data_IF_063670762129
#
_entry.id   IF_063670762129
#
_cell.length_a   1.000
_cell.length_b   1.000
_cell.length_c   1.000
_cell.angle_alpha   90.00
_cell.angle_beta   90.00
_cell.angle_gamma   90.00
#
_symmetry.space_group_name_H-M   'P 1'
#
loop_
_entity.id
_entity.type
_entity.pdbx_description
1 polymer ?
#
# COMPACT_ATOMS: atom_id res chain seq x y z
N UNK A 1 -2.80 14.40 -18.77
CA UNK A 1 -4.31 14.02 -18.72
C UNK A 1 -4.51 12.40 -19.03
N UNK A 2 -5.06 12.10 -17.94
CA UNK A 2 -4.85 10.02 -17.81
C UNK A 2 -5.52 9.44 -18.60
N UNK A 3 -5.47 8.17 -18.86
CA UNK A 3 -5.97 7.55 -20.02
C UNK A 3 -7.07 6.85 -19.17
N UNK A 4 -8.71 6.30 -19.76
CA UNK A 4 -9.38 5.72 -19.16
C UNK A 4 -8.85 4.84 -18.33
N UNK A 5 -8.21 4.05 -18.96
CA UNK A 5 -7.67 2.80 -18.48
C UNK A 5 -6.60 3.05 -16.87
N UNK A 6 -5.77 4.23 -17.04
CA UNK A 6 -5.26 4.52 -15.53
C UNK A 6 -6.47 5.19 -14.92
N UNK A 7 -7.22 5.45 -15.43
CA UNK A 7 -8.55 6.33 -14.21
C UNK A 7 -8.74 5.15 -13.59
N UNK A 8 -9.12 4.43 -14.21
CA UNK A 8 -10.06 2.81 -13.59
C UNK A 8 -8.92 2.14 -12.95
N UNK A 9 -7.70 2.07 -12.73
CA UNK A 9 -6.73 1.64 -11.74
C UNK A 9 -6.41 2.69 -10.74
N UNK A 10 -6.95 3.77 -10.91
CA UNK A 10 -6.98 5.05 -9.53
C UNK A 10 -8.12 4.90 -9.29
N UNK A 11 -9.05 4.52 -9.32
CA UNK A 11 -10.60 4.49 -8.86
C UNK A 11 -10.56 3.12 -8.14
N UNK A 12 -9.51 2.00 -8.47
CA UNK A 12 -9.44 0.77 -8.12
C UNK A 12 -8.90 0.97 -6.35
N UNK A 13 -7.73 1.86 -6.72
CA UNK A 13 -6.37 2.39 -5.53
C UNK A 13 -7.87 3.16 -4.64
N UNK A 14 -8.15 4.51 -4.82
CA UNK A 14 -8.97 5.12 -4.32
C UNK A 14 -10.05 3.98 -3.41
N UNK A 15 -10.72 3.65 -4.24
CA UNK A 15 -11.67 2.43 -3.37
C UNK A 15 -11.16 1.71 -2.16
N UNK A 16 -9.84 1.08 -2.61
CA UNK A 16 -8.96 0.21 -1.58
C UNK A 16 -8.80 1.11 -0.32
N UNK A 17 -8.07 2.20 -0.18
CA UNK A 17 -7.85 3.15 0.34
C UNK A 17 -9.03 3.62 1.58
N UNK A 18 -10.55 4.28 0.49
CA UNK A 18 -11.47 4.02 1.22
C UNK A 18 -11.80 2.83 2.51
N UNK A 19 -12.19 1.49 1.70
CA UNK A 19 -12.24 0.66 2.46
C UNK A 19 -11.67 0.71 4.01
N UNK A 20 -9.95 1.27 3.87
CA UNK A 20 -9.35 1.24 4.90
C UNK A 20 -9.31 2.31 6.09
N UNK A 21 -9.74 3.07 5.27
CA UNK A 21 -10.11 4.04 6.51
C UNK A 21 -11.16 4.27 7.21
N UNK A 22 -12.41 3.86 6.35
CA UNK A 22 -13.72 3.10 6.79
C UNK A 22 -13.28 1.67 8.51
N UNK A 23 -12.65 1.62 7.63
CA UNK A 23 -12.65 -0.01 8.74
C UNK A 23 -11.72 0.41 10.20
N UNK A 24 -11.00 1.28 10.14
CA UNK A 24 -9.88 1.82 11.07
C UNK A 24 -11.03 2.80 11.66
N UNK A 25 -12.04 3.60 11.44
CA UNK A 25 -12.83 4.90 11.82
C UNK A 25 -13.81 4.28 12.51
N UNK A 26 -14.15 3.31 12.58
CA UNK A 26 -15.46 2.51 13.36
C UNK A 26 -15.20 1.88 14.30
N UNK A 27 -13.50 1.55 14.39
CA UNK A 27 -12.57 0.38 15.29
C UNK A 27 -12.28 0.71 16.21
N UNK A 28 -12.58 0.49 17.41
CA UNK A 28 -12.23 1.02 18.59
C UNK A 28 -10.71 1.18 18.91
N UNK A 29 -9.67 2.08 19.11
CA UNK A 29 -8.43 2.42 19.47
C UNK A 29 -7.55 1.31 19.66
N UNK A 30 -8.20 0.82 21.05
CA UNK A 30 -7.32 -0.59 21.59
C UNK A 30 -7.42 -1.61 20.76
N UNK A 31 -8.03 -1.85 19.78
CA UNK A 31 -8.47 -3.35 19.21
C UNK A 31 -7.24 -3.17 17.60
N UNK A 32 -7.37 -1.81 17.13
CA UNK A 32 -6.26 -1.70 16.32
C UNK A 32 -5.14 -2.18 16.20
N UNK A 33 -4.38 -1.75 17.79
CA UNK A 33 -3.03 -2.55 17.83
C UNK A 33 -2.65 -3.15 18.19
N UNK A 34 -4.33 -4.19 18.81
CA UNK A 34 -3.95 -5.82 19.16
C UNK A 34 -3.27 -7.26 17.73
N UNK A 35 -2.41 -7.98 17.87
CA UNK A 35 -2.24 -8.51 17.14
C UNK A 35 -2.81 -10.45 17.19
N UNK A 36 -3.17 -10.39 16.12
CA UNK A 36 -4.40 -11.52 16.47
C UNK A 36 -3.57 -12.79 17.20
N UNK A 37 -1.93 -13.04 16.47
CA UNK A 37 -1.09 -13.88 16.95
C UNK A 37 0.33 -13.10 16.89
N UNK A 38 1.25 -13.58 17.67
CA UNK A 38 2.78 -13.28 17.32
C UNK A 38 2.93 -12.92 15.77
N UNK A 39 2.62 -14.07 15.15
CA UNK A 39 3.28 -14.05 13.73
C UNK A 39 2.16 -12.89 12.89
N UNK A 40 1.10 -12.73 13.55
CA UNK A 40 -0.02 -12.37 12.24
C UNK A 40 -0.13 -10.60 12.89
N UNK A 41 0.51 -9.31 12.34
CA UNK A 41 -0.02 -8.02 12.09
C UNK A 41 -0.89 -7.58 12.96
N UNK A 42 -1.10 -6.48 13.62
CA UNK A 42 -2.41 -5.75 13.93
C UNK A 42 -2.92 -4.87 12.73
N UNK A 43 -3.80 -4.37 13.35
CA UNK A 43 -4.64 -3.61 11.90
C UNK A 43 -3.98 -2.14 11.63
N UNK A 44 -3.38 -1.70 12.62
CA UNK A 44 -2.64 -0.71 12.61
C UNK A 44 -1.32 -0.77 11.65
N UNK A 45 -0.46 -1.70 11.99
CA UNK A 45 0.66 -2.50 11.45
C UNK A 45 0.78 -2.74 9.84
N UNK A 46 -0.35 -2.79 9.81
CA UNK A 46 -1.39 -3.27 8.08
C UNK A 46 -1.54 -1.91 7.36
N UNK A 47 -1.91 -1.11 8.05
CA UNK A 47 -2.19 0.64 7.79
C UNK A 47 -0.78 0.87 7.06
N UNK A 48 0.53 1.04 8.23
CA UNK A 48 1.57 1.37 8.22
C UNK A 48 2.28 0.98 6.99
N UNK A 49 1.91 -0.49 7.01
CA UNK A 49 2.92 -1.24 6.34
C UNK A 49 2.50 -0.62 4.66
N UNK A 50 1.10 -0.38 4.45
CA UNK A 50 0.69 0.08 2.77
C UNK A 50 0.89 1.97 2.84
N UNK A 51 1.47 2.88 3.80
CA UNK A 51 1.31 3.98 3.85
C UNK A 51 2.79 3.69 3.19
N UNK A 52 3.88 3.13 3.87
CA UNK A 52 5.59 3.36 3.66
C UNK A 52 5.26 2.31 2.14
N UNK A 53 4.66 1.74 2.23
CA UNK A 53 4.80 0.64 0.58
C UNK A 53 4.36 1.58 -0.81
N UNK A 54 3.66 1.91 -0.20
CA UNK A 54 2.55 3.01 -1.69
C UNK A 54 3.55 4.53 -1.81
N UNK A 55 3.76 4.94 -0.52
CA UNK A 55 4.86 6.01 -0.73
C UNK A 55 6.54 5.56 -2.02
N UNK A 56 6.78 4.31 -1.46
CA UNK A 56 7.66 3.57 -2.14
C UNK A 56 7.83 3.57 -3.47
N UNK A 57 6.56 2.65 -3.79
CA UNK A 57 6.50 2.32 -4.94
C UNK A 57 5.91 3.99 -6.17
N UNK A 58 5.29 4.71 -5.23
CA UNK A 58 5.27 5.19 -6.02
C UNK A 58 6.21 6.40 -6.23
N UNK A 59 7.55 6.49 -4.92
CA UNK A 59 8.64 7.12 -5.76
C UNK A 59 9.61 6.49 -7.26
N UNK A 60 9.73 5.13 -6.60
CA UNK A 60 10.02 4.22 -8.27
C UNK A 60 9.24 4.27 -9.36
N UNK A 61 7.74 4.48 -9.14
CA UNK A 61 7.00 4.74 -10.58
C UNK A 61 7.50 6.51 -11.07
N UNK A 62 7.85 7.11 -10.43
CA UNK A 62 8.40 8.45 -10.84
C UNK A 62 9.55 8.60 -11.17
N UNK A 63 10.26 7.80 -10.54
CA UNK A 63 11.57 7.82 -10.76
C UNK A 63 11.95 6.94 -12.36
N UNK A 64 10.93 6.06 -12.60
CA UNK A 64 11.49 4.94 -13.36
C UNK A 64 10.78 6.22 -15.00
N UNK A 65 10.03 6.76 -14.66
CA UNK A 65 9.62 7.81 -16.07
C UNK A 65 10.76 8.65 -15.77
N UNK A 66 11.53 8.86 -14.94
CA UNK A 66 12.26 10.39 -15.30
C UNK A 66 13.75 9.37 -15.46
N UNK A 67 14.35 8.66 -15.44
CA UNK A 67 15.03 7.96 -16.00
C UNK A 67 14.82 6.36 -16.39
N UNK A 68 14.32 6.01 -17.61
CA UNK A 68 14.07 4.95 -17.80
C UNK A 68 14.97 3.22 -18.04
N UNK A 69 14.19 2.74 -17.74
CA UNK A 69 15.59 1.91 -17.39
C UNK A 69 15.97 1.62 -16.54
N UNK A 70 16.04 2.59 -15.80
CA UNK A 70 16.89 2.88 -13.97
C UNK A 70 16.46 1.46 -13.11
N UNK A 71 17.18 0.41 -12.21
CA UNK A 71 17.34 -0.46 -11.74
C UNK A 71 16.03 0.16 -10.18
N UNK A 72 15.57 -0.65 -9.85
CA UNK A 72 14.16 -0.58 -9.30
C UNK A 72 14.08 -1.30 -8.40
N UNK A 73 12.43 -1.49 -7.15
CA UNK A 73 12.04 -2.02 -6.39
C UNK A 73 12.92 -2.36 -5.03
N UNK A 74 12.41 -3.56 -4.75
CA UNK A 74 12.67 -4.04 -3.41
C UNK A 74 12.46 -5.27 -2.93
N UNK A 75 13.14 -5.81 -1.87
CA UNK A 75 12.66 -7.14 -1.57
C UNK A 75 12.10 -7.00 0.22
N UNK A 76 11.67 -7.83 0.65
CA UNK A 76 10.74 -8.10 1.73
C UNK A 76 11.62 -7.60 3.28
N UNK A 77 12.85 -7.74 2.61
CA UNK A 77 13.89 -7.42 3.66
C UNK A 77 14.95 -6.18 3.66
N UNK A 78 14.52 -5.42 2.88
CA UNK A 78 13.92 -3.53 3.18
C UNK A 78 14.03 -3.11 4.60
N UNK A 79 15.45 -2.09 4.78
CA UNK A 79 15.18 -1.68 5.50
C UNK A 79 13.98 -0.58 6.46
N UNK A 80 13.22 0.33 5.00
CA UNK A 80 12.16 0.70 5.38
C UNK A 80 11.29 0.15 5.97
N UNK A 81 10.92 -0.70 4.98
CA UNK A 81 9.27 -1.99 4.81
C UNK A 81 10.00 -2.59 6.36
N UNK A 82 10.99 -3.06 7.00
CA UNK A 82 10.72 -3.61 8.42
C UNK A 82 10.42 -2.78 9.50
N UNK A 83 11.34 -1.17 8.99
CA UNK A 83 10.44 -0.39 10.04
C UNK A 83 9.15 0.57 10.43
N UNK A 84 8.50 -0.07 8.93
CA UNK A 84 7.23 0.71 8.91
C UNK A 84 6.06 -0.13 10.18
N UNK A 85 6.32 -1.61 9.71
CA UNK A 85 5.95 -2.62 10.83
C UNK A 85 6.37 -2.73 12.25
N UNK A 86 7.20 -2.07 12.50
CA UNK A 86 8.13 -2.55 13.94
C UNK A 86 6.84 -2.02 14.90
N UNK A 87 6.34 -2.56 15.83
CA UNK A 87 5.96 -2.92 16.88
C UNK A 87 6.05 -1.00 18.06
N UNK A 88 7.26 -0.84 18.12
CA UNK A 88 7.21 0.46 18.59
C UNK A 88 7.12 1.46 18.42
N UNK A 89 7.67 1.37 16.75
CA UNK A 89 7.57 2.42 15.87
C UNK A 89 5.94 3.12 15.06
N UNK A 90 5.12 1.41 15.49
CA UNK A 90 3.63 1.50 15.61
C UNK A 90 2.81 1.90 16.19
N UNK A 91 2.93 1.32 17.74
CA UNK A 91 2.52 2.47 18.74
C UNK A 91 2.59 3.86 18.87
N UNK A 92 3.42 4.46 18.16
CA UNK A 92 3.30 6.32 17.78
C UNK A 92 2.66 6.53 16.82
N UNK A 93 1.84 5.93 16.19
CA UNK A 93 0.73 6.55 14.96
C UNK A 93 -0.28 5.97 15.67
N UNK A 94 -1.05 7.25 15.66
CA UNK A 94 -2.39 7.68 16.39
C UNK A 94 -3.32 7.10 15.44
N UNK A 95 -4.35 6.90 15.58
CA UNK A 95 -5.78 6.35 14.82
C UNK A 95 -6.27 7.58 13.83
N UNK A 96 -5.79 9.03 14.13
CA UNK A 96 -6.30 9.85 13.51
C UNK A 96 -5.25 10.37 12.31
N UNK A 97 -3.93 9.89 12.55
CA UNK A 97 -2.60 10.33 11.84
C UNK A 97 -2.74 9.15 10.79
N UNK A 98 -2.87 7.87 11.23
CA UNK A 98 -2.92 6.93 10.27
C UNK A 98 -4.22 6.85 8.98
N UNK A 99 -5.41 7.86 9.72
CA UNK A 99 -6.53 7.78 8.70
C UNK A 99 -5.84 9.11 7.68
N UNK A 100 -5.00 10.29 8.24
CA UNK A 100 -4.94 11.01 7.80
C UNK A 100 -3.66 11.01 6.75
N UNK A 101 -2.53 10.03 6.64
CA UNK A 101 -1.78 9.38 6.24
C UNK A 101 -2.29 8.05 4.99
N UNK A 102 -3.15 7.53 5.24
CA UNK A 102 -4.39 6.80 4.07
C UNK A 102 -4.40 7.30 2.94
N UNK A 103 -5.44 8.53 3.54
CA UNK A 103 -5.96 9.53 2.91
C UNK A 103 -4.88 10.34 1.83
N UNK A 104 -3.74 10.59 2.50
CA UNK A 104 -2.76 11.74 1.67
C UNK A 104 -2.35 10.62 0.51
N UNK A 105 -2.37 9.48 0.92
CA UNK A 105 -2.02 8.53 -0.56
C UNK A 105 -2.87 8.90 -1.90
N UNK A 106 -4.14 8.80 -1.51
CA UNK A 106 -4.90 9.03 -2.60
C UNK A 106 -4.28 10.59 -3.87
N UNK A 107 -4.41 11.57 -3.54
CA UNK A 107 -3.82 12.62 -4.51
C UNK A 107 -2.38 12.41 -5.03
N UNK A 108 -1.40 11.63 -4.17
CA UNK A 108 -0.06 10.74 -4.19
C UNK A 108 -0.10 10.33 -6.00
N UNK A 109 -1.16 9.28 -5.44
CA UNK A 109 -1.43 8.00 -6.41
C UNK A 109 -1.89 8.60 -7.86
N UNK A 110 -2.79 9.63 -7.57
CA UNK A 110 -3.80 10.24 -8.73
C UNK A 110 -2.73 11.34 -9.62
N UNK A 111 -1.58 11.68 -8.65
CA UNK A 111 -0.54 12.39 -9.69
C UNK A 111 0.03 11.99 -10.67
N UNK A 112 0.50 11.05 -9.70
CA UNK A 112 1.66 9.76 -10.87
C UNK A 112 1.31 9.40 -11.33
N UNK A 113 0.03 8.82 -11.46
CA UNK A 113 -0.76 8.04 -12.36
C UNK A 113 -1.15 9.36 -14.12
N UNK A 114 -1.30 10.31 -13.68
CA UNK A 114 -1.73 11.16 -14.76
C UNK A 114 -0.49 11.43 -15.51
N UNK A 115 0.74 11.08 -14.53
CA UNK A 115 2.24 11.45 -15.76
C UNK A 115 2.54 9.84 -17.06
N UNK A 116 1.76 8.95 -16.28
CA UNK A 116 1.67 7.66 -17.22
C UNK A 116 1.30 7.78 -18.71
N UNK A 117 2.32 7.52 -19.39
CA UNK A 117 2.05 6.94 -20.86
C UNK A 117 1.29 5.82 -21.41
N UNK A 118 0.43 5.32 -22.53
CA UNK A 118 0.27 4.17 -22.40
C UNK A 118 1.49 3.62 -22.97
N UNK A 119 2.20 4.15 -23.44
CA UNK A 119 3.73 3.54 -24.40
C UNK A 119 4.45 2.91 -23.05
N UNK A 120 4.75 3.94 -22.44
CA UNK A 120 5.63 3.56 -21.24
C UNK A 120 5.14 2.27 -20.47
N UNK A 121 3.57 1.69 -20.60
CA UNK A 121 3.17 0.94 -19.55
C UNK A 121 3.81 -0.63 -19.96
N UNK A 122 4.25 -0.87 -21.05
CA UNK A 122 5.04 -2.17 -21.47
C UNK A 122 6.84 -2.33 -21.37
N UNK A 123 7.08 -0.80 -20.74
CA UNK A 123 8.63 -0.73 -20.33
C UNK A 123 9.11 -0.95 -19.86
N UNK A 124 10.70 -2.37 -19.52
CA UNK A 124 10.94 -3.08 -18.68
C UNK A 124 12.40 -2.60 -18.57
N UNK A 125 12.38 -2.75 -16.81
CA UNK A 125 13.78 -2.50 -16.25
C UNK A 125 14.39 -3.34 -15.42
N UNK A 126 15.55 -3.54 -14.98
CA UNK A 126 15.98 -4.56 -14.18
C UNK A 126 15.79 -4.20 -12.88
N UNK A 127 15.68 -5.03 -11.76
CA UNK A 127 15.61 -4.74 -10.14
C UNK A 127 16.04 -5.29 -9.58
N UNK A 128 16.26 -4.75 -8.12
CA UNK A 128 17.19 -5.29 -7.33
C UNK A 128 16.58 -6.45 -6.34
N UNK A 129 15.05 -6.62 -6.94
CA UNK A 129 14.35 -7.97 -5.90
C UNK A 129 14.20 -8.87 -7.53
N UNK A 130 14.96 -10.45 -7.63
CA UNK A 130 14.80 -10.70 -8.80
C UNK A 130 13.54 -11.21 -9.43
N UNK A 131 12.48 -11.12 -8.38
CA UNK A 131 11.30 -11.67 -8.97
C UNK A 131 10.63 -10.57 -9.79
N UNK A 132 11.29 -9.24 -9.79
CA UNK A 132 10.72 -8.37 -10.44
C UNK A 132 11.13 -7.70 -11.90
N UNK A 133 13.03 -8.70 -12.02
CA UNK A 133 13.94 -8.24 -12.72
C UNK A 133 13.24 -8.60 -14.16
N UNK A 134 13.03 -7.66 -15.08
CA UNK A 134 12.25 -7.64 -16.73
C UNK A 134 11.51 -7.29 -16.50
N UNK A 135 10.40 -7.25 -15.28
CA UNK A 135 8.80 -7.07 -15.15
C UNK A 135 8.53 -5.88 -15.91
N UNK A 136 7.42 -5.22 -16.71
CA UNK A 136 7.24 -4.03 -17.31
C UNK A 136 6.56 -2.93 -16.21
N UNK A 137 6.28 -1.61 -16.66
CA UNK A 137 5.63 -0.75 -15.73
C UNK A 137 4.35 -0.74 -14.85
N UNK A 138 3.46 -1.80 -16.05
CA UNK A 138 2.07 -2.00 -15.88
C UNK A 138 2.47 -3.12 -14.52
N UNK A 139 3.00 -3.83 -14.20
CA UNK A 139 3.51 -4.77 -13.34
C UNK A 139 3.66 -4.59 -11.99
N UNK A 140 4.50 -2.96 -11.68
CA UNK A 140 4.81 -2.12 -10.62
C UNK A 140 3.15 -1.63 -10.18
N UNK A 141 2.11 -0.51 -11.70
CA UNK A 141 1.24 -0.28 -11.19
C UNK A 141 0.61 -1.36 -10.80
N UNK A 142 -0.15 -2.39 -11.55
CA UNK A 142 -0.94 -3.13 -11.55
C UNK A 142 -0.48 -4.59 -9.91
N UNK A 143 -0.17 -4.47 -9.83
CA UNK A 143 0.20 -6.05 -8.71
C UNK A 143 0.84 -5.11 -7.35
N UNK A 144 2.12 -4.48 -7.63
CA UNK A 144 2.92 -3.27 -6.37
C UNK A 144 2.03 -2.38 -5.40
N UNK A 145 1.24 -1.44 -6.77
CA UNK A 145 0.25 -0.51 -5.85
C UNK A 145 -1.47 -0.78 -5.82
N UNK A 146 -1.82 -1.26 -7.20
CA UNK A 146 -3.68 -1.32 -6.76
C UNK A 146 -4.06 -3.10 -6.05
N UNK A 147 -3.47 -4.54 -6.74
CA UNK A 147 -3.93 -5.51 -6.02
C UNK A 147 -3.30 -5.73 -4.61
N UNK A 148 -1.79 -4.75 -4.60
CA UNK A 148 -1.27 -4.86 -3.09
C UNK A 148 -1.99 -4.54 -2.12
N UNK A 149 -2.61 -3.39 -2.19
CA UNK A 149 -3.54 -2.38 -1.87
C UNK A 149 -4.28 -3.39 -1.08
N UNK A 150 -5.43 -3.51 -2.68
CA UNK A 150 -6.48 -4.49 -2.55
C UNK A 150 -6.40 -5.41 -1.04
N UNK A 151 -5.33 -6.76 -1.73
CA UNK A 151 -5.50 -7.67 -0.62
C UNK A 151 -5.17 -7.21 0.79
N UNK A 152 -4.63 -6.17 0.76
CA UNK A 152 -4.26 -5.78 2.09
C UNK A 152 -5.26 -5.53 3.23
N UNK A 153 -6.82 -4.69 2.24
CA UNK A 153 -8.36 -4.58 2.67
C UNK A 153 -8.26 -5.72 3.17
N UNK A 154 -8.41 -7.36 2.26
CA UNK A 154 -9.00 -8.29 2.91
C UNK A 154 -8.24 -9.13 4.20
N UNK A 155 -6.71 -8.56 4.14
CA UNK A 155 -5.91 -9.12 5.21
C UNK A 155 -6.47 -8.53 6.64
N UNK A 156 -6.95 -6.94 6.54
CA UNK A 156 -7.47 -6.07 7.65
C UNK A 156 -9.02 -6.78 7.85
N UNK A 157 -9.37 -7.05 7.51
CA UNK A 157 -10.25 -7.34 7.70
C UNK A 157 -10.82 -8.67 8.48
N UNK A 158 -9.70 -9.57 7.63
CA UNK A 158 -10.02 -10.95 8.21
C UNK A 158 -9.05 -10.74 9.99
N UNK A 159 -8.11 -10.00 9.91
CA UNK A 159 -7.44 -9.63 11.27
C UNK A 159 -8.14 -8.97 12.37
N UNK A 160 -9.27 -7.96 11.77
CA UNK A 160 -10.00 -7.16 12.95
C UNK A 160 -11.11 -8.14 13.12
N UNK A 161 -11.38 -9.33 12.34
CA UNK A 161 -12.57 -10.52 13.09
C UNK A 161 -11.83 -11.41 13.71
N UNK A 162 -10.36 -11.68 13.76
CA UNK A 162 -9.85 -12.12 15.11
C UNK A 162 -9.64 -11.78 16.26
N UNK A 163 -9.46 -10.26 16.11
CA UNK A 163 -9.27 -9.36 17.22
C UNK A 163 -10.38 -9.37 18.48
N UNK A 164 -11.68 -8.82 17.40
CA UNK A 164 -12.90 -8.20 17.90
C UNK A 164 -13.07 -8.97 18.83
N UNK A 165 -13.88 -8.92 19.63
CA UNK A 165 -14.55 -9.34 21.09
C UNK A 165 -15.99 -10.12 20.21
N UNK A 166 -15.76 -11.55 20.63
CA UNK A 166 -17.33 -12.38 19.86
C UNK A 166 -17.94 -11.58 20.63
N UNK A 167 -19.68 -11.13 19.75
CA UNK A 167 -20.57 -11.10 20.39
C UNK A 167 -21.30 -11.91 21.03
N UNK A 168 -21.51 -12.06 22.00
CA UNK A 168 -22.43 -13.14 22.84
C UNK A 168 -23.78 -12.92 22.23
N UNK A 169 -24.68 -13.58 22.25
CA UNK A 169 -26.14 -13.56 21.79
C UNK A 169 -26.70 -13.81 22.94
#
# INVERSE_FOLDING_TARGET
MKTNVMEKKFESFEKSINSMVDLISITETEVLYKKPSEEKWSVMQIATHIIEAIEFWVADLEALQVVPGAKWGRNHEHVRRLAAVDVNYVATVSKEEAIERLNSLIPLVNESFAKVQQEDLEKTAPSYNPNFDGKPLSFLINHLIILHTESHVGQMQRHLELVQPQKVE
#
